data_IF_855499524078
#
_entry.id   IF_855499524078
#
_cell.length_a   1.000
_cell.length_b   1.000
_cell.length_c   1.000
_cell.angle_alpha   90.00
_cell.angle_beta   90.00
_cell.angle_gamma   90.00
#
_symmetry.space_group_name_H-M   'P 1'
#
loop_
_entity.id
_entity.type
_entity.pdbx_description
1 polymer ?
#
# COMPACT_ATOMS: atom_id res chain seq x y z
N UNK A 1 4.37 1.19 -18.04
CA UNK A 1 5.12 2.78 -17.28
C UNK A 1 6.11 3.09 -16.95
N UNK A 2 6.79 2.16 -15.60
CA UNK A 2 8.26 2.49 -15.58
C UNK A 2 9.31 2.68 -16.55
N UNK A 3 8.97 1.55 -17.37
CA UNK A 3 10.55 1.23 -18.62
C UNK A 3 10.30 2.47 -19.51
N UNK A 4 8.85 3.16 -19.60
CA UNK A 4 8.32 4.02 -21.00
C UNK A 4 8.75 5.22 -20.14
N UNK A 5 8.80 5.66 -18.57
CA UNK A 5 9.61 6.93 -18.08
C UNK A 5 11.05 6.91 -18.28
N UNK A 6 11.65 5.52 -18.17
CA UNK A 6 13.24 5.63 -17.74
C UNK A 6 14.10 5.47 -19.41
N UNK A 7 13.11 5.20 -20.63
CA UNK A 7 13.57 4.91 -21.79
C UNK A 7 14.88 4.15 -22.37
N UNK A 8 15.77 3.97 -21.46
CA UNK A 8 16.68 3.65 -21.40
C UNK A 8 17.09 2.09 -21.01
N UNK A 9 16.28 1.31 -20.56
CA UNK A 9 16.17 0.25 -19.78
C UNK A 9 15.01 -0.83 -20.05
N UNK A 10 15.25 -2.30 -20.41
CA UNK A 10 14.45 -2.83 -20.66
C UNK A 10 13.50 -3.20 -19.71
N UNK A 11 12.10 -4.00 -19.88
CA UNK A 11 11.66 -4.34 -19.09
C UNK A 11 11.75 -5.55 -17.93
N UNK A 12 12.70 -6.20 -18.60
CA UNK A 12 13.26 -7.30 -17.95
C UNK A 12 13.94 -7.22 -16.94
N UNK A 13 15.08 -6.28 -17.40
CA UNK A 13 16.11 -5.95 -16.28
C UNK A 13 15.16 -4.35 -15.22
N UNK A 14 14.43 -3.98 -15.34
CA UNK A 14 13.51 -3.46 -14.10
C UNK A 14 12.98 -4.68 -13.54
N UNK A 15 12.59 -6.14 -14.17
CA UNK A 15 11.79 -6.89 -12.93
C UNK A 15 13.02 -7.61 -12.42
N UNK A 16 13.73 -7.71 -13.07
CA UNK A 16 15.08 -8.28 -11.93
C UNK A 16 15.57 -7.22 -11.28
N UNK A 17 15.87 -5.94 -11.34
CA UNK A 17 15.74 -5.31 -10.25
C UNK A 17 14.94 -4.97 -8.59
N UNK A 18 13.86 -5.28 -9.72
CA UNK A 18 12.45 -5.13 -8.83
C UNK A 18 12.29 -6.41 -7.34
N UNK A 19 13.01 -7.50 -8.31
CA UNK A 19 13.28 -9.18 -7.66
C UNK A 19 14.25 -8.91 -6.47
N UNK A 20 15.18 -8.96 -7.17
CA UNK A 20 17.08 -8.17 -6.55
C UNK A 20 16.11 -7.33 -5.20
N UNK A 21 15.71 -6.53 -5.22
CA UNK A 21 15.25 -5.56 -3.81
C UNK A 21 14.38 -6.35 -2.60
N UNK A 22 13.21 -7.01 -3.60
CA UNK A 22 12.03 -8.03 -2.81
C UNK A 22 12.93 -9.18 -2.03
N UNK A 23 14.04 -9.56 -2.46
CA UNK A 23 14.96 -10.71 -2.11
C UNK A 23 15.77 -9.86 -1.08
N UNK A 24 16.13 -8.83 -0.96
CA UNK A 24 16.53 -8.18 0.13
C UNK A 24 15.81 -7.28 1.20
N UNK A 25 15.16 -7.77 0.89
CA UNK A 25 14.02 -6.90 2.18
C UNK A 25 13.49 -5.56 2.15
N UNK A 26 14.42 -4.50 0.73
CA UNK A 26 13.88 -3.80 0.79
C UNK A 26 12.97 -2.96 0.19
N UNK A 27 12.02 -3.99 -1.07
CA UNK A 27 11.05 -3.83 -1.58
C UNK A 27 9.82 -4.73 -0.94
N UNK A 28 8.51 -4.43 -0.67
CA UNK A 28 7.56 -5.41 -0.70
C UNK A 28 7.07 -4.84 -2.30
N UNK A 29 6.53 -6.29 -2.58
CA UNK A 29 5.55 -6.56 -4.02
C UNK A 29 3.93 -6.76 -3.58
N UNK A 30 3.15 -5.83 -3.81
CA UNK A 30 1.82 -6.42 -3.60
C UNK A 30 1.22 -6.49 -4.74
N UNK A 31 1.06 -7.71 -5.01
CA UNK A 31 -0.02 -8.19 -6.16
C UNK A 31 -1.49 -7.81 -6.39
N UNK A 32 -2.01 -7.50 -7.28
CA UNK A 32 -3.68 -7.11 -7.35
C UNK A 32 -4.14 -8.35 -6.84
N UNK A 33 -5.23 -7.95 -6.19
CA UNK A 33 -6.15 -9.30 -5.27
C UNK A 33 -7.12 -9.62 -6.74
N UNK A 34 -7.09 -10.94 -6.88
CA UNK A 34 -8.40 -11.59 -7.10
C UNK A 34 -9.63 -11.78 -6.23
N UNK A 35 -10.47 -11.34 -6.30
CA UNK A 35 -11.44 -11.25 -5.31
C UNK A 35 -12.74 -13.13 -5.47
N UNK A 36 -12.53 -13.72 -6.60
CA UNK A 36 -12.77 -14.61 -7.14
C UNK A 36 -12.22 -15.71 -6.22
N UNK A 37 -10.62 -15.88 -6.63
CA UNK A 37 -9.95 -17.02 -6.41
C UNK A 37 -9.00 -16.49 -5.07
N UNK A 38 -9.49 -15.47 -4.66
CA UNK A 38 -8.43 -15.02 -3.10
C UNK A 38 -6.96 -15.36 -3.12
N UNK A 39 -6.35 -14.82 -3.79
CA UNK A 39 -5.20 -14.62 -4.61
C UNK A 39 -4.60 -13.87 -5.65
N UNK A 40 -3.44 -13.09 -5.54
CA UNK A 40 -2.90 -12.21 -6.40
C UNK A 40 -3.09 -12.80 -7.83
N UNK A 41 -3.02 -11.78 -8.66
CA UNK A 41 -3.17 -12.19 -10.12
C UNK A 41 -2.01 -11.51 -10.59
N UNK A 42 -0.64 -12.40 -11.27
CA UNK A 42 0.90 -12.34 -11.42
C UNK A 42 0.84 -11.26 -12.48
N UNK A 43 0.00 -11.34 -13.48
CA UNK A 43 -0.37 -10.82 -15.25
C UNK A 43 -0.40 -9.31 -15.11
N UNK A 44 -0.99 -8.59 -13.94
CA UNK A 44 -1.45 -7.50 -13.30
C UNK A 44 -0.72 -6.50 -12.72
N UNK A 45 -0.87 -5.27 -13.22
CA UNK A 45 0.20 -4.39 -12.15
C UNK A 45 0.46 -5.00 -11.07
N UNK A 46 1.70 -4.48 -10.55
CA UNK A 46 2.26 -4.70 -9.09
C UNK A 46 2.59 -3.32 -8.43
N UNK A 47 2.06 -3.22 -7.50
CA UNK A 47 1.77 -1.87 -6.40
C UNK A 47 3.71 -2.49 -5.07
N UNK A 48 4.73 -1.45 -5.61
CA UNK A 48 5.27 -1.33 -4.48
C UNK A 48 5.55 -0.19 -3.18
N UNK A 49 5.88 -1.00 -2.36
CA UNK A 49 6.50 0.08 -1.05
C UNK A 49 7.99 -0.49 -0.98
N UNK A 50 8.50 0.56 -0.40
CA UNK A 50 9.52 0.07 0.92
C UNK A 50 9.55 -0.60 1.89
N UNK A 51 10.16 -1.49 2.52
CA UNK A 51 10.12 -2.25 3.78
C UNK A 51 10.36 -0.93 4.86
N UNK A 52 11.21 -0.66 4.68
CA UNK A 52 11.75 0.19 5.47
C UNK A 52 11.20 1.78 5.46
N UNK A 53 10.94 2.25 6.17
CA UNK A 53 10.80 3.54 6.48
C UNK A 53 12.11 4.58 6.50
N UNK A 54 13.25 4.21 6.92
CA UNK A 54 14.34 5.13 6.80
C UNK A 54 15.12 5.01 5.37
N UNK A 55 14.93 3.40 4.71
CA UNK A 55 15.79 3.69 3.41
C UNK A 55 14.60 4.53 2.22
N UNK A 56 13.54 4.65 2.59
CA UNK A 56 12.57 5.36 2.34
C UNK A 56 12.90 7.00 2.03
N UNK A 57 12.83 7.19 3.19
CA UNK A 57 13.34 8.47 3.37
C UNK A 57 15.08 9.00 3.23
N UNK A 58 15.71 8.11 3.42
CA UNK A 58 17.21 8.25 2.84
C UNK A 58 17.18 8.53 0.99
N UNK A 59 16.66 7.18 0.62
CA UNK A 59 16.19 7.42 -0.90
C UNK A 59 15.45 8.55 -1.11
N UNK A 60 14.47 9.34 -0.48
CA UNK A 60 13.94 10.32 -0.82
C UNK A 60 14.84 11.60 -0.89
N UNK A 61 15.34 11.52 0.05
CA UNK A 61 16.42 13.13 0.54
C UNK A 61 17.42 13.15 -0.03
N UNK A 62 17.57 12.28 -0.70
CA UNK A 62 19.27 11.60 -2.16
C UNK A 62 18.26 12.25 -3.27
N UNK A 63 17.94 12.07 -3.77
CA UNK A 63 16.22 12.60 -5.21
C UNK A 63 15.97 14.17 -4.85
N UNK A 64 15.82 14.36 -3.83
CA UNK A 64 15.53 15.89 -3.36
C UNK A 64 16.67 16.11 -3.25
N UNK A 65 18.03 16.17 -3.27
CA UNK A 65 19.21 16.98 -3.38
C UNK A 65 19.47 16.99 -4.66
N UNK A 66 19.45 15.88 -5.60
CA UNK A 66 19.20 15.93 -7.21
C UNK A 66 18.33 16.61 -7.96
N UNK A 67 17.30 17.41 -7.29
CA UNK A 67 16.62 18.19 -7.57
C UNK A 67 15.23 17.48 -8.72
N UNK A 68 15.17 16.18 -8.22
CA UNK A 68 14.75 15.43 -9.41
C UNK A 68 13.14 15.01 -8.70
N UNK A 69 12.90 15.62 -7.63
CA UNK A 69 11.15 15.16 -6.90
C UNK A 69 10.67 16.45 -6.94
N UNK A 70 9.29 15.64 -7.82
CA UNK A 70 8.21 16.58 -7.56
C UNK A 70 7.21 16.76 -6.28
N UNK A 71 6.04 17.60 -6.42
CA UNK A 71 5.28 17.47 -4.94
C UNK A 71 4.60 16.41 -5.09
N UNK A 72 5.10 15.47 -4.52
CA UNK A 72 4.71 14.34 -3.73
C UNK A 72 4.00 14.40 -2.11
N UNK A 73 3.01 13.90 -1.92
CA UNK A 73 2.61 13.19 -0.57
C UNK A 73 3.40 12.44 -0.02
N UNK A 74 4.47 12.98 0.57
CA UNK A 74 5.60 11.98 1.19
C UNK A 74 4.63 11.15 2.55
N UNK A 75 4.39 11.89 3.06
CA UNK A 75 3.80 11.46 3.85
C UNK A 75 2.69 10.13 4.33
N UNK A 76 1.38 10.68 3.47
CA UNK A 76 0.64 9.53 3.22
C UNK A 76 1.45 8.20 2.57
N UNK A 77 2.68 8.37 1.41
CA UNK A 77 3.18 7.48 0.64
C UNK A 77 3.71 6.56 1.83
N UNK A 78 4.32 7.15 2.43
CA UNK A 78 4.97 6.49 3.32
C UNK A 78 4.47 5.66 4.73
N UNK A 79 3.02 6.38 5.08
CA UNK A 79 2.25 5.43 5.64
C UNK A 79 1.78 4.58 5.83
N UNK A 80 1.14 4.70 4.24
CA UNK A 80 0.80 3.35 3.20
C UNK A 80 1.61 2.00 3.01
N UNK A 81 3.06 2.76 2.84
CA UNK A 81 3.90 1.56 3.12
C UNK A 81 4.21 1.41 4.42
N UNK A 82 4.20 1.92 5.82
CA UNK A 82 4.22 1.10 6.95
C UNK A 82 3.05 0.54 7.14
N UNK A 83 2.21 0.39 6.64
CA UNK A 83 0.52 -0.37 6.64
C UNK A 83 0.90 -1.61 6.42
N UNK A 84 0.92 -1.43 5.09
CA UNK A 84 1.84 -2.43 4.10
C UNK A 84 2.45 -3.23 4.30
N UNK A 85 3.68 -3.02 4.84
CA UNK A 85 4.61 -3.79 5.08
C UNK A 85 4.37 -4.61 6.24
N UNK A 86 3.71 -4.02 6.90
CA UNK A 86 3.28 -4.23 8.56
C UNK A 86 2.53 -5.26 8.55
N UNK A 87 1.36 -5.09 7.48
CA UNK A 87 0.09 -6.65 7.28
C UNK A 87 1.27 -7.56 6.11
N UNK A 88 2.35 -7.16 5.40
CA UNK A 88 2.95 -8.00 4.97
C UNK A 88 3.87 -9.28 5.60
N UNK A 89 4.57 -8.64 6.68
CA UNK A 89 5.10 -9.68 7.66
C UNK A 89 4.41 -10.55 8.35
N UNK A 90 2.98 -10.37 8.53
CA UNK A 90 2.21 -11.64 9.59
C UNK A 90 1.14 -12.34 8.00
N UNK A 91 1.24 -11.12 7.41
CA UNK A 91 -0.09 -12.13 6.34
C UNK A 91 -0.20 -12.19 4.46
N UNK A 92 -0.73 -12.76 3.84
CA UNK A 92 -0.52 -12.93 2.69
C UNK A 92 -1.13 -11.77 2.11
N UNK A 93 -0.39 -10.81 1.86
CA UNK A 93 -0.64 -8.92 1.16
C UNK A 93 -1.43 -8.93 0.31
N UNK A 94 -1.77 -7.87 0.04
CA UNK A 94 -1.74 -7.83 -2.08
C UNK A 94 -2.67 -5.97 -1.88
N UNK A 95 -2.87 -5.74 -2.99
CA UNK A 95 -3.38 -4.14 -2.97
C UNK A 95 -4.39 -4.59 -4.11
N UNK A 96 -6.17 -3.78 -4.09
CA UNK A 96 -6.81 -4.17 -5.16
C UNK A 96 -7.28 -3.06 -5.88
N UNK A 97 -7.46 -3.28 -7.25
CA UNK A 97 -7.46 -2.50 -8.30
C UNK A 97 -9.17 -2.52 -9.12
N UNK A 98 -9.55 -1.91 -9.12
CA UNK A 98 -11.23 -2.42 -9.97
C UNK A 98 -11.51 -0.71 -10.39
N UNK A 99 -12.86 -0.42 -10.34
CA UNK A 99 -13.18 1.38 -10.54
C UNK A 99 -12.29 2.44 -9.49
N UNK A 100 -11.88 2.02 -7.99
CA UNK A 100 -11.06 2.69 -7.31
C UNK A 100 -10.04 1.55 -7.02
N UNK A 101 -9.19 2.23 -5.86
CA UNK A 101 -8.03 1.12 -5.69
C UNK A 101 -8.54 1.15 -4.13
N UNK A 102 -8.02 -0.28 -3.57
CA UNK A 102 -7.99 -0.31 -2.18
C UNK A 102 -6.13 -0.80 -1.64
N UNK A 103 -5.66 0.13 -0.60
CA UNK A 103 -4.08 0.24 -0.37
C UNK A 103 -3.90 -1.46 -0.19
N UNK A 104 -4.51 -1.78 0.65
CA UNK A 104 -4.32 -3.15 1.28
C UNK A 104 -5.50 -4.10 1.56
N UNK A 105 -5.08 -5.36 0.87
CA UNK A 105 -5.66 -6.44 1.47
C UNK A 105 -4.82 -7.34 1.73
N UNK A 106 -5.53 -7.92 3.24
CA UNK A 106 -4.71 -9.36 3.72
C UNK A 106 -5.27 -10.66 3.75
N UNK A 107 -5.20 -11.91 3.81
CA UNK A 107 -6.11 -13.09 4.32
C UNK A 107 -5.23 -13.53 5.93
N UNK A 108 -6.44 -13.11 6.58
CA UNK A 108 -6.05 -14.13 8.17
C UNK A 108 -7.16 -15.41 7.76
N UNK A 109 -6.54 -16.25 8.20
CA UNK A 109 -7.16 -17.23 8.04
C UNK A 109 -8.64 -17.59 7.18
N UNK A 110 -8.12 -17.39 5.96
CA UNK A 110 -8.96 -17.09 4.91
C UNK A 110 -10.11 -16.11 4.56
N UNK A 111 -10.49 -15.49 5.25
CA UNK A 111 -11.08 -14.20 5.77
C UNK A 111 -10.04 -12.81 4.93
N UNK A 112 -10.85 -12.14 3.97
CA UNK A 112 -10.25 -11.35 3.31
C UNK A 112 -10.61 -10.13 4.30
N UNK A 113 -9.47 -9.43 4.58
CA UNK A 113 -9.43 -8.02 5.59
C UNK A 113 -8.76 -7.03 4.04
N UNK A 114 -9.82 -5.78 4.41
CA UNK A 114 -9.58 -4.39 3.63
C UNK A 114 -9.14 -3.06 4.59
N UNK A 115 -8.00 -2.84 3.59
CA UNK A 115 -7.20 -1.40 4.65
C UNK A 115 -7.54 -0.20 3.46
N UNK A 116 -7.89 0.80 4.05
CA UNK A 116 -7.36 2.40 3.19
C UNK A 116 -6.90 2.98 3.91
N UNK A 117 -6.12 3.20 3.62
CA UNK A 117 -4.56 4.34 4.34
C UNK A 117 -5.02 6.01 4.18
N UNK A 118 -5.58 6.52 5.23
CA UNK A 118 -5.99 8.02 4.88
C UNK A 118 -5.19 8.81 5.94
N UNK A 119 -3.78 9.78 5.13
CA UNK A 119 -3.34 10.70 5.97
C UNK A 119 -3.78 12.41 6.15
N UNK A 120 -4.82 12.35 5.35
CA UNK A 120 -5.29 13.67 5.11
C UNK A 120 -6.48 14.05 6.34
N UNK A 121 -6.83 15.06 6.66
CA UNK A 121 -8.11 15.10 7.74
C UNK A 121 -9.22 14.97 6.78
N UNK A 122 -9.40 15.04 5.81
CA UNK A 122 -10.37 14.87 5.22
C UNK A 122 -10.90 13.51 4.00
N UNK A 123 -11.48 12.66 4.44
CA UNK A 123 -11.87 11.86 3.87
C UNK A 123 -13.17 11.66 3.14
N UNK A 124 -13.03 11.43 1.44
CA UNK A 124 -14.05 11.79 0.74
C UNK A 124 -14.99 10.09 0.50
N UNK A 125 -16.08 10.56 0.26
CA UNK A 125 -17.05 9.43 -0.31
C UNK A 125 -16.52 8.87 -1.16
N UNK A 126 -16.21 9.02 -2.59
CA UNK A 126 -15.77 8.68 -3.53
C UNK A 126 -14.71 7.71 -3.43
N UNK A 127 -14.15 7.73 -2.34
CA UNK A 127 -12.73 6.91 -1.67
C UNK A 127 -13.03 5.90 -1.32
N UNK A 128 -14.18 5.93 -0.07
CA UNK A 128 -14.39 4.75 0.20
C UNK A 128 -15.49 3.90 -0.62
N UNK A 129 -16.14 4.42 -1.65
CA UNK A 129 -17.01 3.27 -2.45
C UNK A 129 -16.31 1.86 -2.35
N UNK A 130 -14.92 2.15 -3.39
CA UNK A 130 -14.58 0.57 -3.61
C UNK A 130 -14.57 -0.58 -2.11
N UNK A 131 -13.69 0.52 -1.18
CA UNK A 131 -13.64 -0.59 -0.08
C UNK A 131 -14.81 -0.99 0.60
N UNK A 132 -16.01 -0.33 0.93
CA UNK A 132 -17.28 -0.53 1.22
C UNK A 132 -17.79 -2.13 0.67
N UNK A 133 -17.29 -2.66 -0.55
CA UNK A 133 -18.17 -3.96 -1.46
C UNK A 133 -17.21 -5.17 -0.53
N UNK A 134 -16.05 -4.95 0.61
CA UNK A 134 -15.41 -5.87 1.31
C UNK A 134 -15.91 -5.94 2.44
N UNK A 135 -16.43 -6.80 3.12
CA UNK A 135 -17.16 -7.00 4.19
C UNK A 135 -16.36 -6.66 5.29
N UNK A 136 -15.15 -6.61 5.23
CA UNK A 136 -14.02 -6.79 6.62
C UNK A 136 -12.89 -6.16 6.39
N UNK A 137 -13.81 -4.68 5.97
CA UNK A 137 -13.03 -3.38 5.41
C UNK A 137 -12.95 -2.44 6.70
N UNK A 138 -11.52 -1.37 7.25
CA UNK A 138 -11.02 -0.79 7.78
C UNK A 138 -10.66 0.64 7.33
N UNK A 139 -10.73 1.61 7.73
CA UNK A 139 -9.92 2.70 7.18
C UNK A 139 -9.22 2.91 8.54
N UNK A 140 -7.83 3.19 7.99
CA UNK A 140 -6.38 3.65 8.93
C UNK A 140 -6.17 5.43 8.59
N UNK A 141 -6.03 5.61 9.56
CA UNK A 141 -5.97 7.65 9.52
C UNK A 141 -5.22 8.18 10.44
N UNK A 142 -4.78 9.30 9.97
CA UNK A 142 -3.79 10.10 11.21
C UNK A 142 -5.17 10.24 12.28
N UNK A 143 -5.99 10.41 12.31
CA UNK A 143 -6.96 10.64 13.58
C UNK A 143 -6.48 10.01 15.06
N UNK A 144 -6.28 10.62 16.13
CA UNK A 144 -5.78 9.68 17.28
C UNK A 144 -7.24 9.05 18.08
N UNK A 145 -8.29 9.46 17.45
CA UNK A 145 -9.71 8.84 18.10
C UNK A 145 -10.49 7.68 16.85
N UNK A 146 -10.64 6.87 17.33
CA UNK A 146 -11.40 5.97 16.42
C UNK A 146 -12.83 6.28 15.93
N UNK A 147 -13.54 6.39 14.96
CA UNK A 147 -14.88 6.78 14.37
C UNK A 147 -15.36 5.72 13.57
N UNK A 148 -16.57 6.23 13.20
CA UNK A 148 -17.57 5.85 12.24
C UNK A 148 -17.38 6.64 10.55
N UNK A 149 -16.84 6.29 9.56
CA UNK A 149 -17.02 6.86 8.30
C UNK A 149 -18.14 6.22 7.11
N UNK A 150 -18.95 6.57 7.44
CA UNK A 150 -20.33 6.08 6.61
C UNK A 150 -20.56 4.65 6.69
N UNK A 151 -20.12 3.97 8.30
CA UNK A 151 -20.54 2.46 8.49
C UNK A 151 -19.15 1.90 8.36
N UNK A 152 -17.92 2.54 7.89
CA UNK A 152 -16.90 1.97 7.81
C UNK A 152 -15.69 2.18 9.53
N UNK A 153 -15.17 0.89 9.85
CA UNK A 153 -14.27 1.68 11.31
C UNK A 153 -13.38 2.55 10.89
N UNK A 154 -12.88 3.32 11.72
CA UNK A 154 -12.02 4.06 11.61
C UNK A 154 -11.06 4.38 12.81
N UNK A 155 -10.04 3.76 12.31
CA UNK A 155 -8.63 3.58 13.63
C UNK A 155 -7.61 4.52 13.49
N UNK A 156 -6.84 4.82 14.41
CA UNK A 156 -5.83 5.37 14.09
C UNK A 156 -4.59 4.77 13.20
N UNK A 157 -3.94 5.03 12.78
CA UNK A 157 -2.60 4.00 12.27
C UNK A 157 -2.02 3.72 13.56
N UNK A 158 -1.41 4.33 14.28
CA UNK A 158 -0.80 4.14 15.64
C UNK A 158 -1.31 2.95 16.49
N UNK A 159 -2.51 3.03 16.66
CA UNK A 159 -3.47 1.75 17.37
C UNK A 159 -3.22 0.44 16.37
N UNK A 160 -4.32 0.90 15.06
CA UNK A 160 -4.20 -0.80 14.05
C UNK A 160 -2.59 -0.98 14.49
N UNK A 161 -1.34 -0.32 13.93
CA UNK A 161 -0.38 -1.37 14.13
C UNK A 161 0.23 -1.97 15.64
N UNK A 162 0.03 -1.11 16.79
CA UNK A 162 0.08 -1.70 17.98
C UNK A 162 -0.83 -2.90 18.56
N UNK A 163 -2.24 -2.86 17.64
CA UNK A 163 -3.15 -3.75 18.24
C UNK A 163 -3.04 -4.97 17.30
N UNK A 164 -2.14 -5.29 16.16
CA UNK A 164 -2.46 -5.98 14.97
C UNK A 164 -1.47 -7.54 15.16
N UNK A 165 -2.26 -8.30 15.50
CA UNK A 165 -2.61 -9.54 15.39
C UNK A 165 -4.06 -10.11 16.76
#
# INVERSE_FOLDING_TARGET
>A
ALTQKIGLVSKDTIIDYCHLLERMDILIDLQAFDQNKKQGFPRKARKFHFFDPFIYQTILNWIKKEGRLNHLDIESTLVEACVASHCYRHYKTFYFKGQGEVDVIFLKKEIVQAIEVKWSHQIRPADLKTLKQFKYAIVVSKSLASGDHEGLLSRPVCQFLYEFD
#
